data_IF_129351585936
#
_entry.id   IF_129351585936
#
_cell.length_a   1.000
_cell.length_b   1.000
_cell.length_c   1.000
_cell.angle_alpha   90.00
_cell.angle_beta   90.00
_cell.angle_gamma   90.00
#
_symmetry.space_group_name_H-M   'P 1'
#
loop_
_entity.id
_entity.type
_entity.pdbx_description
1 polymer ?
#
# COMPACT_ATOMS: atom_id res chain seq x y z
N UNK A 1 13.24 -60.12 14.95
CA UNK A 1 14.60 -59.66 13.76
C UNK A 1 14.20 -59.25 12.51
N UNK A 2 14.93 -58.57 11.94
CA UNK A 2 14.90 -57.95 10.72
C UNK A 2 13.63 -57.22 10.41
N UNK A 3 13.35 -55.71 10.39
CA UNK A 3 14.16 -54.56 9.04
C UNK A 3 13.37 -54.33 8.13
N UNK A 4 12.76 -52.95 7.78
CA UNK A 4 12.94 -52.67 6.33
C UNK A 4 11.59 -51.34 6.57
N UNK A 5 11.97 -50.32 6.81
CA UNK A 5 11.46 -48.91 6.47
C UNK A 5 12.50 -48.34 5.64
N UNK A 6 11.87 -47.70 4.81
CA UNK A 6 12.85 -47.44 3.47
C UNK A 6 12.68 -46.01 3.59
N UNK A 7 13.70 -45.34 4.18
CA UNK A 7 13.36 -43.81 4.35
C UNK A 7 13.97 -43.60 1.87
N UNK A 8 12.82 -42.53 1.62
CA UNK A 8 13.46 -41.46 0.46
C UNK A 8 14.47 -40.51 1.10
N UNK A 9 15.54 -40.65 0.07
CA UNK A 9 16.19 -39.17 0.63
C UNK A 9 16.00 -38.90 -0.75
N UNK A 10 15.13 -37.74 -0.74
CA UNK A 10 15.31 -36.60 -1.90
C UNK A 10 16.67 -35.58 -1.95
N UNK A 11 17.56 -36.10 -3.03
CA UNK A 11 18.72 -35.35 -2.75
C UNK A 11 18.15 -34.55 -4.49
N UNK A 12 18.35 -32.65 -3.90
CA UNK A 12 18.45 -31.72 -4.68
C UNK A 12 19.66 -31.89 -5.91
N UNK A 13 19.93 -32.29 -6.84
CA UNK A 13 20.94 -32.03 -7.95
C UNK A 13 20.86 -31.07 -8.44
N UNK A 14 22.11 -29.59 -7.88
CA UNK A 14 21.76 -28.63 -8.96
C UNK A 14 23.09 -28.67 -10.06
N UNK A 15 22.88 -29.00 -10.93
CA UNK A 15 24.01 -29.13 -11.98
C UNK A 15 24.13 -27.53 -12.23
N UNK A 16 25.03 -26.96 -11.97
CA UNK A 16 25.86 -25.86 -12.35
C UNK A 16 26.92 -26.32 -13.20
N UNK A 17 27.01 -25.66 -14.66
CA UNK A 17 28.25 -25.65 -15.56
C UNK A 17 29.13 -24.40 -14.84
N UNK A 18 30.19 -25.56 -14.26
CA UNK A 18 31.59 -24.78 -14.12
C UNK A 18 32.47 -24.75 -15.68
N UNK A 19 32.72 -23.24 -16.00
CA UNK A 19 34.37 -22.84 -16.08
C UNK A 19 33.98 -21.02 -16.16
N UNK A 20 35.21 -20.28 -15.59
CA UNK A 20 36.53 -20.73 -15.49
C UNK A 20 37.10 -19.83 -14.74
N UNK A 21 38.53 -19.90 -13.66
CA UNK A 21 39.39 -19.22 -13.41
C UNK A 21 39.66 -18.18 -12.64
N UNK A 22 40.35 -18.03 -11.28
CA UNK A 22 40.82 -17.05 -10.87
C UNK A 22 41.97 -16.75 -11.22
N UNK A 23 41.96 -15.33 -10.84
CA UNK A 23 43.33 -14.09 -10.48
C UNK A 23 43.20 -13.87 -9.05
N UNK A 24 43.96 -13.96 -8.19
CA UNK A 24 43.99 -13.17 -6.62
C UNK A 24 45.09 -12.44 -6.81
N UNK A 25 44.75 -10.96 -6.66
CA UNK A 25 45.65 -10.12 -5.65
C UNK A 25 44.91 -9.02 -4.91
N UNK A 26 45.37 -8.67 -4.22
CA UNK A 26 46.75 -8.45 -2.58
C UNK A 26 46.10 -7.28 -2.18
N UNK A 27 46.33 -7.69 -0.23
CA UNK A 27 46.13 -6.95 0.54
C UNK A 27 47.45 -5.96 0.13
N UNK A 28 47.01 -4.60 0.34
CA UNK A 28 48.08 -3.09 0.28
C UNK A 28 47.38 -2.78 1.58
N UNK A 29 48.51 -2.62 2.56
CA UNK A 29 48.59 -1.46 3.69
C UNK A 29 49.05 -0.38 3.69
N UNK A 30 48.12 1.25 4.03
CA UNK A 30 48.88 1.88 3.91
C UNK A 30 48.40 3.15 5.35
N UNK A 31 49.16 3.69 6.04
CA UNK A 31 48.81 4.29 7.61
C UNK A 31 49.01 5.84 6.89
N UNK A 32 48.09 6.48 7.81
CA UNK A 32 48.12 7.64 8.02
C UNK A 32 47.08 8.02 9.09
N UNK A 33 47.86 8.99 10.03
CA UNK A 33 46.92 9.35 11.54
C UNK A 33 46.45 11.40 11.21
N UNK A 34 45.47 11.43 12.27
CA UNK A 34 45.15 12.74 12.31
C UNK A 34 44.21 12.80 13.30
N UNK A 35 44.70 13.15 14.62
CA UNK A 35 44.19 14.14 15.53
C UNK A 35 42.86 14.18 15.64
N UNK A 36 42.28 13.76 16.84
CA UNK A 36 41.37 14.17 17.76
C UNK A 36 41.05 15.11 18.43
N UNK A 37 39.67 16.08 18.60
CA UNK A 37 39.55 17.22 19.25
C UNK A 37 38.37 16.89 20.20
N UNK A 38 38.05 17.04 21.30
CA UNK A 38 36.84 16.58 21.89
C UNK A 38 35.93 17.60 21.83
N UNK A 39 34.70 16.57 21.41
CA UNK A 39 33.24 16.73 21.32
C UNK A 39 32.57 16.15 22.17
N UNK A 40 31.83 17.27 22.93
CA UNK A 40 30.67 17.14 23.91
C UNK A 40 30.07 15.81 23.70
N UNK A 41 30.37 14.61 23.75
CA UNK A 41 28.70 13.51 23.73
C UNK A 41 27.56 13.14 24.89
N UNK A 42 27.12 13.55 24.62
CA UNK A 42 25.74 13.03 24.62
C UNK A 42 25.56 12.12 24.97
N UNK A 43 25.30 10.67 25.26
CA UNK A 43 25.46 9.68 25.24
C UNK A 43 23.98 9.24 24.81
N UNK A 44 23.83 9.44 23.45
CA UNK A 44 22.55 8.48 23.09
C UNK A 44 22.52 7.06 23.28
N UNK A 45 21.56 6.68 23.81
CA UNK A 45 21.34 5.05 24.30
C UNK A 45 20.80 4.61 22.90
N UNK A 46 20.87 4.22 22.33
CA UNK A 46 20.76 3.26 20.68
C UNK A 46 20.81 2.27 21.17
N UNK A 47 19.78 0.93 21.53
CA UNK A 47 19.67 -0.23 21.29
C UNK A 47 19.66 -0.62 20.19
N UNK A 48 20.33 -1.69 19.67
CA UNK A 48 20.49 -2.49 18.81
C UNK A 48 19.29 -3.50 19.13
N UNK A 49 18.40 -3.84 18.50
CA UNK A 49 17.75 -5.07 18.84
C UNK A 49 18.63 -5.95 17.79
N UNK A 50 18.85 -7.30 19.18
CA UNK A 50 19.28 -8.42 18.30
C UNK A 50 18.72 -9.10 18.06
N UNK A 51 19.06 -9.59 17.09
CA UNK A 51 18.21 -10.35 15.75
C UNK A 51 17.57 -11.35 16.10
N UNK A 52 16.66 -11.70 15.55
CA UNK A 52 15.76 -12.81 15.24
C UNK A 52 15.16 -12.99 13.91
N UNK A 53 15.81 -14.15 13.59
CA UNK A 53 15.67 -14.71 12.82
C UNK A 53 13.70 -15.29 12.25
N UNK A 54 13.47 -14.75 10.74
CA UNK A 54 11.82 -14.89 10.77
C UNK A 54 11.50 -16.54 11.39
N UNK A 55 10.15 -16.80 12.22
CA UNK A 55 9.21 -17.57 11.86
C UNK A 55 8.13 -16.59 12.50
N UNK A 56 6.87 -17.22 12.32
CA UNK A 56 5.77 -16.43 12.07
C UNK A 56 5.65 -16.73 13.89
N UNK A 57 5.46 -15.63 14.46
CA UNK A 57 5.27 -15.89 16.13
C UNK A 57 4.60 -14.60 16.67
N UNK A 58 3.32 -14.07 17.08
CA UNK A 58 3.22 -13.50 17.53
C UNK A 58 3.85 -13.71 19.19
N UNK A 59 5.25 -12.62 19.61
CA UNK A 59 5.99 -12.63 20.34
C UNK A 59 4.98 -13.17 21.65
N UNK A 60 5.05 -14.00 21.58
CA UNK A 60 4.98 -14.90 23.11
C UNK A 60 5.91 -14.59 23.85
N UNK A 61 5.96 -12.94 24.42
CA UNK A 61 6.90 -13.06 25.42
C UNK A 61 6.44 -13.67 26.64
N UNK A 62 6.72 -15.50 27.04
CA UNK A 62 6.64 -15.94 27.41
C UNK A 62 7.86 -15.33 29.35
N UNK A 63 6.94 -15.28 30.38
CA UNK A 63 7.68 -14.59 31.36
C UNK A 63 7.41 -13.20 31.65
N UNK A 64 7.38 -11.94 31.09
CA UNK A 64 7.67 -10.70 30.63
C UNK A 64 6.35 -9.81 30.78
N UNK A 65 4.64 -10.02 31.61
CA UNK A 65 3.66 -9.18 32.08
C UNK A 65 4.24 -8.01 32.97
N UNK A 66 5.54 -8.15 33.56
CA UNK A 66 5.94 -7.09 34.63
C UNK A 66 7.25 -6.40 33.86
N UNK A 67 7.72 -6.07 32.90
CA UNK A 67 8.42 -4.98 32.34
C UNK A 67 7.74 -3.87 32.13
N UNK A 68 7.63 -3.07 33.48
CA UNK A 68 7.03 -1.52 32.82
C UNK A 68 8.25 -1.23 31.76
N UNK A 69 7.55 -0.68 30.28
CA UNK A 69 8.22 -0.13 29.79
C UNK A 69 8.96 1.02 30.07
N UNK A 70 10.07 1.80 29.39
CA UNK A 70 11.22 2.55 30.56
C UNK A 70 10.32 3.65 30.29
N UNK A 71 10.21 4.44 31.54
CA UNK A 71 10.21 5.92 32.04
C UNK A 71 10.29 6.91 30.50
N UNK A 72 9.46 6.77 29.32
CA UNK A 72 9.94 8.09 28.33
C UNK A 72 10.60 7.79 27.64
N UNK A 73 10.44 7.04 26.34
CA UNK A 73 11.40 6.53 24.72
C UNK A 73 11.57 7.59 24.04
N UNK A 74 12.06 8.74 23.79
CA UNK A 74 12.33 9.81 23.15
C UNK A 74 12.41 9.21 21.28
N UNK A 75 12.74 8.34 21.51
CA UNK A 75 12.85 7.83 20.09
C UNK A 75 12.33 6.31 20.02
N UNK A 76 11.73 5.47 19.06
CA UNK A 76 11.41 4.23 18.96
C UNK A 76 11.28 4.22 16.96
N UNK A 77 12.24 2.96 17.02
CA UNK A 77 12.11 2.75 15.85
C UNK A 77 11.80 1.57 15.27
N UNK A 78 10.98 1.19 14.37
CA UNK A 78 10.13 -0.42 13.83
C UNK A 78 10.20 -0.58 12.58
N UNK A 79 10.42 -1.71 12.31
CA UNK A 79 9.83 -1.60 10.71
C UNK A 79 10.53 -3.24 10.44
N UNK A 80 10.82 -3.56 9.12
CA UNK A 80 10.83 -5.03 8.65
C UNK A 80 11.67 -4.41 6.93
N UNK A 81 12.97 -5.52 6.86
CA UNK A 81 13.04 -6.03 5.43
C UNK A 81 12.47 -7.15 4.79
N UNK A 82 12.08 -7.01 4.01
CA UNK A 82 11.57 -7.67 2.81
C UNK A 82 12.22 -8.16 1.72
N UNK A 83 12.28 -9.60 1.14
CA UNK A 83 12.84 -9.95 0.06
C UNK A 83 11.75 -10.76 -0.33
N UNK A 84 10.92 -10.77 -1.52
CA UNK A 84 9.64 -11.96 -1.69
C UNK A 84 10.65 -12.02 -3.60
N UNK A 85 10.15 -13.68 -3.14
CA UNK A 85 10.31 -13.96 -4.81
C UNK A 85 9.30 -14.32 -5.17
N UNK A 86 8.49 -14.12 -6.56
CA UNK A 86 7.51 -14.53 -6.92
C UNK A 86 7.49 -15.85 -8.29
N UNK A 87 6.70 -16.52 -8.47
CA UNK A 87 6.96 -17.52 -9.14
C UNK A 87 5.68 -17.33 -9.98
N UNK A 88 5.08 -16.85 -11.12
CA UNK A 88 3.42 -16.61 -11.23
C UNK A 88 3.58 -17.14 -12.73
N UNK A 89 2.65 -18.12 -12.88
CA UNK A 89 2.27 -19.45 -13.85
C UNK A 89 1.07 -18.55 -14.47
N UNK A 90 0.69 -18.51 -15.55
CA UNK A 90 -0.79 -18.45 -16.33
C UNK A 90 -1.36 -17.66 -15.84
N UNK A 91 -0.56 -16.26 -14.57
CA UNK A 91 -2.15 -15.12 -14.63
C UNK A 91 -2.93 -15.21 -15.69
N UNK A 92 -2.79 -14.90 -17.23
CA UNK A 92 -3.45 -14.84 -17.89
C UNK A 92 -4.80 -15.78 -18.00
N UNK A 93 -4.70 -16.88 -17.17
CA UNK A 93 -5.89 -17.86 -17.40
C UNK A 93 -6.82 -18.37 -18.65
N UNK A 94 -5.14 -18.40 -19.47
CA UNK A 94 -4.93 -18.55 -21.42
C UNK A 94 -5.69 -17.55 -22.43
N UNK A 95 -6.05 -16.43 -22.10
CA UNK A 95 -6.63 -15.25 -22.45
C UNK A 95 -4.79 -14.35 -23.33
N UNK A 96 -4.97 -15.00 -24.59
CA UNK A 96 -4.11 -13.79 -25.29
C UNK A 96 -4.83 -12.14 -25.38
N UNK A 97 -3.25 -11.87 -25.53
CA UNK A 97 -3.81 -10.13 -26.39
C UNK A 97 -4.25 -10.35 -27.27
N UNK A 98 -5.35 -9.96 -28.30
CA UNK A 98 -5.54 -9.35 -29.28
C UNK A 98 -6.12 -7.66 -29.53
N UNK A 99 -5.08 -7.09 -29.52
CA UNK A 99 -5.37 -5.81 -29.65
C UNK A 99 -6.25 -5.07 -30.55
N UNK A 100 -6.06 -5.53 -32.42
CA UNK A 100 -6.92 -5.38 -32.91
C UNK A 100 -8.66 -6.11 -32.76
N UNK A 101 -8.76 -6.62 -31.95
CA UNK A 101 -10.48 -7.27 -31.52
C UNK A 101 -10.52 -6.73 -30.34
N UNK A 102 -10.03 -5.69 -29.21
CA UNK A 102 -9.89 -5.50 -28.41
C UNK A 102 -9.94 -6.17 -26.66
N UNK A 103 -9.32 -7.60 -27.13
CA UNK A 103 -8.87 -8.13 -26.21
C UNK A 103 -7.97 -8.31 -25.36
N UNK A 104 -7.85 -7.84 -24.11
CA UNK A 104 -6.51 -8.12 -23.60
C UNK A 104 -7.15 -9.06 -22.11
N UNK A 105 -5.69 -9.52 -21.61
CA UNK A 105 -5.50 -10.06 -20.63
C UNK A 105 -5.45 -9.43 -19.07
N UNK A 106 -6.27 -9.86 -18.27
CA UNK A 106 -7.00 -9.13 -16.91
C UNK A 106 -6.08 -9.28 -16.31
N UNK A 107 -4.31 -9.39 -16.27
CA UNK A 107 -3.45 -9.27 -15.27
C UNK A 107 -2.44 -9.61 -16.68
N UNK A 108 -1.26 -8.88 -15.83
CA UNK A 108 -0.30 -8.49 -16.56
C UNK A 108 0.53 -10.37 -17.02
N UNK A 109 1.20 -10.05 -18.58
CA UNK A 109 1.78 -10.93 -19.09
C UNK A 109 3.10 -10.94 -19.61
N UNK A 110 3.73 -11.51 -19.42
CA UNK A 110 5.28 -11.72 -20.09
C UNK A 110 4.99 -11.03 -21.04
N UNK A 111 6.40 -9.78 -21.73
CA UNK A 111 6.41 -8.31 -22.37
C UNK A 111 6.52 -9.27 -23.71
N UNK A 112 7.23 -10.56 -24.42
CA UNK A 112 7.13 -11.19 -25.34
C UNK A 112 6.00 -11.68 -25.79
N UNK A 113 4.81 -11.24 -25.19
CA UNK A 113 3.16 -11.94 -25.96
C UNK A 113 2.56 -10.14 -26.27
N UNK A 114 3.22 -9.24 -26.01
CA UNK A 114 2.74 -8.38 -26.88
C UNK A 114 3.32 -8.16 -27.79
N UNK A 115 4.51 -8.76 -28.81
CA UNK A 115 5.02 -8.41 -30.14
C UNK A 115 4.09 -8.70 -31.02
N UNK A 116 4.28 -8.36 -32.11
CA UNK A 116 3.22 -8.06 -32.81
C UNK A 116 2.93 -9.57 -33.58
N UNK A 117 3.92 -10.58 -33.96
CA UNK A 117 4.07 -11.83 -34.64
C UNK A 117 2.75 -12.72 -33.44
N UNK A 118 3.10 -12.02 -32.42
CA UNK A 118 1.82 -13.31 -31.36
C UNK A 118 0.94 -13.00 -31.95
N UNK A 119 0.62 -12.09 -32.72
CA UNK A 119 -1.11 -11.80 -33.61
C UNK A 119 -1.22 -12.92 -35.03
N UNK A 120 -0.25 -13.88 -34.97
CA UNK A 120 -0.06 -14.48 -36.33
C UNK A 120 -0.75 -15.82 -35.80
N UNK A 121 -1.08 -16.34 -37.20
CA UNK A 121 -2.17 -17.54 -37.65
C UNK A 121 -0.99 -18.56 -36.71
N UNK A 122 0.44 -18.39 -36.55
CA UNK A 122 0.92 -19.83 -36.45
C UNK A 122 2.39 -18.73 -35.56
N UNK A 123 1.65 -18.33 -34.31
CA UNK A 123 2.36 -17.51 -33.37
C UNK A 123 3.67 -18.63 -32.91
N UNK A 124 5.06 -17.58 -32.36
CA UNK A 124 6.20 -18.35 -32.41
C UNK A 124 5.99 -18.67 -30.73
N UNK A 125 7.37 -20.01 -30.04
CA UNK A 125 7.06 -20.85 -28.76
C UNK A 125 6.46 -19.11 -27.66
N UNK A 126 7.53 -18.44 -27.87
CA UNK A 126 7.73 -17.21 -27.39
C UNK A 126 6.61 -16.51 -26.62
N UNK A 127 5.19 -16.27 -27.64
CA UNK A 127 4.17 -15.66 -28.01
C UNK A 127 3.48 -16.90 -26.52
N UNK A 128 4.08 -18.28 -26.43
CA UNK A 128 2.94 -19.30 -25.46
C UNK A 128 3.82 -19.30 -24.03
N UNK A 129 4.84 -18.01 -24.12
CA UNK A 129 5.36 -18.03 -22.48
C UNK A 129 4.35 -17.62 -21.72
N UNK A 130 4.59 -18.57 -20.04
CA UNK A 130 3.26 -18.02 -19.54
C UNK A 130 3.96 -17.78 -18.20
N UNK A 131 4.95 -17.99 -18.13
CA UNK A 131 5.74 -17.58 -16.33
C UNK A 131 6.50 -16.69 -16.01
N UNK A 132 5.82 -15.48 -15.47
CA UNK A 132 6.66 -14.80 -14.92
C UNK A 132 7.49 -14.98 -13.57
N UNK A 133 8.52 -14.66 -13.58
CA UNK A 133 9.67 -14.84 -12.32
C UNK A 133 10.02 -13.22 -12.16
N UNK A 134 10.02 -13.34 -10.38
CA UNK A 134 10.26 -11.81 -10.39
C UNK A 134 10.65 -12.00 -8.74
N UNK A 135 12.10 -11.47 -8.07
CA UNK A 135 12.27 -11.18 -6.54
C UNK A 135 12.46 -9.49 -6.59
N UNK A 136 11.57 -9.37 -5.50
CA UNK A 136 11.35 -7.98 -4.76
C UNK A 136 11.92 -7.52 -3.41
N UNK A 137 12.54 -6.42 -3.36
CA UNK A 137 12.64 -6.04 -2.01
C UNK A 137 11.95 -4.48 -1.53
N UNK A 138 11.99 -4.64 0.05
CA UNK A 138 11.34 -3.24 0.49
C UNK A 138 12.10 -3.23 1.86
N UNK A 139 12.34 -2.05 2.26
CA UNK A 139 12.96 -2.11 3.77
C UNK A 139 11.62 -1.15 4.24
N UNK A 140 10.53 -1.30 4.57
CA UNK A 140 9.71 -0.39 5.90
C UNK A 140 10.11 -0.23 7.63
N UNK A 141 10.26 1.21 7.77
CA UNK A 141 10.66 1.82 8.98
C UNK A 141 9.85 2.66 8.75
N UNK A 142 9.33 2.27 10.84
CA UNK A 142 8.31 3.05 10.99
C UNK A 142 8.60 3.81 12.32
N UNK A 143 9.45 5.32 12.31
CA UNK A 143 9.96 5.52 13.47
C UNK A 143 8.65 6.91 14.26
N UNK A 144 9.29 6.44 15.65
CA UNK A 144 8.05 7.60 16.46
C UNK A 144 8.92 8.37 17.44
N UNK A 145 9.33 9.50 17.22
CA UNK A 145 9.79 10.66 17.63
C UNK A 145 9.14 10.86 18.90
N UNK A 146 8.86 11.08 20.26
CA UNK A 146 8.64 12.01 21.47
C UNK A 146 9.42 12.82 22.07
N UNK A 147 9.17 14.50 21.23
CA UNK A 147 9.86 15.49 22.17
C UNK A 147 9.67 15.63 23.35
N UNK A 148 8.49 15.28 23.53
CA UNK A 148 7.61 15.60 25.21
C UNK A 148 6.77 14.18 25.45
N UNK A 149 6.32 14.57 26.64
CA UNK A 149 5.03 13.41 27.01
C UNK A 149 3.82 13.69 26.48
N UNK A 150 3.55 14.98 26.25
CA UNK A 150 2.42 15.34 25.52
C UNK A 150 2.86 15.46 23.78
N UNK A 151 4.10 15.29 23.13
CA UNK A 151 4.04 15.19 21.85
C UNK A 151 4.47 13.92 21.30
N UNK A 152 3.82 13.60 20.00
CA UNK A 152 4.61 12.51 19.18
C UNK A 152 4.40 13.00 18.12
N UNK A 153 5.42 12.36 17.09
CA UNK A 153 5.34 12.21 15.46
C UNK A 153 5.57 10.80 15.02
N UNK A 154 4.61 10.36 13.98
CA UNK A 154 4.69 9.03 13.35
C UNK A 154 4.96 9.49 12.26
N UNK A 155 6.11 8.21 11.65
CA UNK A 155 5.96 8.33 10.34
C UNK A 155 5.74 6.55 9.84
N UNK A 156 5.99 6.57 8.30
CA UNK A 156 6.19 4.93 7.25
C UNK A 156 6.91 5.87 6.44
N UNK A 157 7.87 5.19 6.56
CA UNK A 157 9.01 5.71 5.08
C UNK A 157 9.51 3.76 4.67
N UNK A 158 8.93 3.75 3.40
CA UNK A 158 9.43 2.64 2.17
C UNK A 158 10.89 3.51 1.78
N UNK A 159 11.54 2.44 1.55
CA UNK A 159 12.73 2.50 1.06
C UNK A 159 13.01 0.79 0.01
N UNK A 160 13.46 1.00 -1.24
CA UNK A 160 13.07 0.17 -1.93
C UNK A 160 11.87 -0.53 -2.42
N UNK A 161 10.74 0.54 -2.36
CA UNK A 161 9.43 -0.06 -1.48
C UNK A 161 9.10 -0.81 -3.58
N UNK A 162 8.89 -2.34 -3.25
CA UNK A 162 9.06 -3.45 -4.02
C UNK A 162 9.85 -3.01 -5.61
N UNK A 163 11.18 -3.04 -5.31
CA UNK A 163 12.57 -2.84 -5.92
C UNK A 163 12.36 -4.15 -6.99
N UNK A 164 12.18 -4.40 -7.64
CA UNK A 164 12.81 -5.09 -8.77
C UNK A 164 13.98 -5.63 -8.77
N UNK A 165 14.58 -6.82 -8.12
CA UNK A 165 15.81 -6.86 -8.31
C UNK A 165 16.31 -6.70 -9.62
N UNK A 166 17.48 -6.26 -10.19
CA UNK A 166 17.62 -6.27 -11.76
C UNK A 166 17.25 -4.97 -12.38
N UNK A 167 16.21 -4.45 -12.10
CA UNK A 167 15.21 -3.55 -12.60
C UNK A 167 15.87 -2.46 -12.96
N UNK A 168 17.21 -1.80 -12.61
CA UNK A 168 18.11 -0.76 -13.25
C UNK A 168 19.09 -0.98 -13.07
N UNK A 169 19.91 -1.32 -14.46
CA UNK A 169 20.80 -1.69 -14.35
C UNK A 169 21.61 -0.38 -15.56
N UNK A 170 22.98 -0.36 -15.05
CA UNK A 170 23.90 0.87 -15.17
C UNK A 170 23.67 1.43 -16.95
N UNK A 171 23.39 0.48 -17.79
CA UNK A 171 23.12 1.11 -19.63
C UNK A 171 21.37 0.72 -19.43
N UNK A 172 20.96 1.35 -18.85
CA UNK A 172 18.76 1.37 -19.29
C UNK A 172 18.99 2.73 -18.56
N UNK A 173 17.91 3.42 -19.52
CA UNK A 173 17.16 4.59 -18.61
C UNK A 173 15.59 4.61 -19.15
N UNK A 174 14.75 4.56 -18.61
CA UNK A 174 13.27 4.37 -18.99
C UNK A 174 12.83 5.44 -19.87
N UNK A 175 11.75 4.43 -21.01
CA UNK A 175 11.87 5.67 -21.87
C UNK A 175 13.05 5.75 -23.21
N UNK A 176 13.88 5.68 -23.05
CA UNK A 176 15.55 5.79 -23.65
C UNK A 176 15.69 4.48 -24.30
N UNK A 177 15.53 3.44 -23.60
CA UNK A 177 16.05 2.21 -23.92
C UNK A 177 17.36 1.66 -23.06
N UNK A 178 18.49 1.00 -24.08
CA UNK A 178 19.94 1.18 -24.13
C UNK A 178 19.87 2.23 -24.89
N UNK A 179 21.16 2.93 -24.04
CA UNK A 179 22.54 3.95 -24.61
C UNK A 179 23.11 3.50 -26.40
N UNK A 180 23.11 4.14 -27.10
CA UNK A 180 23.66 3.78 -28.09
C UNK A 180 25.23 3.16 -28.15
N UNK A 181 25.95 3.60 -26.80
CA UNK A 181 27.09 3.19 -26.44
C UNK A 181 27.80 1.77 -26.22
N UNK A 182 26.47 1.74 -25.32
CA UNK A 182 26.18 0.36 -24.79
C UNK A 182 25.13 -0.65 -25.99
N UNK A 183 25.58 -1.98 -26.31
CA UNK A 183 25.20 -2.57 -27.75
C UNK A 183 23.85 -3.09 -27.20
N UNK A 184 24.35 -3.80 -25.74
CA UNK A 184 23.23 -4.92 -24.89
C UNK A 184 23.25 -4.74 -23.25
N UNK A 185 22.35 -4.57 -23.01
CA UNK A 185 22.20 -4.41 -21.14
C UNK A 185 22.88 -5.01 -20.13
N UNK A 186 22.48 -6.82 -21.09
CA UNK A 186 22.67 -7.54 -20.29
C UNK A 186 24.89 -8.01 -20.48
N UNK A 187 25.48 -6.97 -21.12
CA UNK A 187 26.59 -6.91 -20.96
C UNK A 187 27.22 -5.89 -19.60
N UNK A 188 26.82 -5.36 -19.02
CA UNK A 188 26.54 -4.38 -17.91
C UNK A 188 25.99 -5.44 -17.04
N UNK A 189 26.96 -5.50 -15.79
CA UNK A 189 26.70 -6.01 -14.32
C UNK A 189 26.39 -5.46 -13.24
N UNK A 190 26.42 -4.03 -13.36
CA UNK A 190 26.32 -2.99 -12.34
C UNK A 190 25.08 -2.58 -12.36
N UNK A 191 24.55 -2.14 -11.12
CA UNK A 191 23.40 -1.21 -10.85
C UNK A 191 23.63 0.01 -11.11
N UNK A 192 22.20 1.04 -11.50
CA UNK A 192 22.85 2.19 -11.56
C UNK A 192 21.68 2.36 -10.29
N UNK A 193 21.79 4.02 -9.61
CA UNK A 193 20.99 4.23 -8.15
C UNK A 193 19.71 4.55 -8.94
N UNK A 194 18.46 4.04 -7.76
CA UNK A 194 17.03 4.20 -8.08
C UNK A 194 16.60 5.52 -7.87
N UNK A 195 16.66 6.24 -9.40
CA UNK A 195 16.02 7.55 -9.35
C UNK A 195 14.62 7.87 -10.19
N UNK A 196 13.72 8.61 -9.88
CA UNK A 196 12.50 8.93 -10.20
C UNK A 196 12.64 9.28 -11.88
N UNK A 197 11.77 9.18 -12.95
CA UNK A 197 12.23 9.80 -13.92
C UNK A 197 13.48 9.29 -14.54
N UNK A 198 14.94 9.07 -14.53
CA UNK A 198 15.59 8.20 -15.36
C UNK A 198 15.57 6.97 -15.21
N UNK A 199 15.45 5.93 -14.46
CA UNK A 199 15.26 4.30 -14.35
C UNK A 199 14.23 3.79 -13.38
N UNK A 200 13.40 4.82 -12.37
CA UNK A 200 12.34 4.70 -11.47
C UNK A 200 10.85 5.36 -12.51
N UNK A 201 9.79 4.46 -12.18
CA UNK A 201 8.49 5.57 -12.06
C UNK A 201 8.48 6.26 -11.04
N UNK A 202 9.17 5.52 -9.92
CA UNK A 202 8.97 6.09 -8.27
C UNK A 202 10.23 6.60 -7.37
N UNK A 203 10.77 7.10 -6.38
CA UNK A 203 11.57 7.31 -5.46
C UNK A 203 11.85 6.33 -5.00
N UNK A 204 13.36 6.19 -4.87
CA UNK A 204 13.54 5.21 -3.80
C UNK A 204 13.61 5.48 -2.61
N UNK A 205 13.28 6.23 -1.73
CA UNK A 205 12.04 6.42 -0.53
C UNK A 205 11.30 7.12 -0.65
N UNK A 206 10.48 6.74 0.10
CA UNK A 206 8.70 6.61 -0.03
C UNK A 206 8.50 7.16 1.26
N UNK A 207 7.57 8.18 1.27
CA UNK A 207 7.45 8.92 2.72
C UNK A 207 5.77 8.22 2.69
N UNK A 208 5.32 7.10 2.95
CA UNK A 208 3.97 7.20 3.32
C UNK A 208 2.78 7.85 4.08
N UNK A 209 3.61 8.14 5.92
CA UNK A 209 2.75 8.73 6.29
C UNK A 209 3.87 9.34 7.11
N UNK A 210 3.17 10.85 7.68
CA UNK A 210 4.11 11.37 8.68
C UNK A 210 2.95 12.37 9.32
N UNK A 211 2.77 12.56 10.97
CA UNK A 211 1.75 13.12 11.27
C UNK A 211 1.94 13.01 13.02
N UNK A 212 1.96 14.48 13.13
CA UNK A 212 2.17 14.86 14.84
C UNK A 212 0.83 14.74 15.51
N UNK A 213 1.01 14.21 16.66
CA UNK A 213 -0.19 14.19 17.83
C UNK A 213 0.05 14.80 19.06
N UNK A 214 -1.00 15.43 19.58
CA UNK A 214 -0.81 16.47 20.93
C UNK A 214 -1.53 15.82 21.72
N UNK A 215 -1.40 15.16 23.10
CA UNK A 215 -1.95 14.96 23.93
C UNK A 215 -2.52 16.29 24.89
N UNK A 216 -4.04 16.39 24.71
CA UNK A 216 -4.37 17.87 25.25
C UNK A 216 -5.44 17.36 26.81
N UNK A 217 -5.17 15.87 27.18
CA UNK A 217 -5.62 15.61 28.33
C UNK A 217 -7.00 14.94 28.12
N UNK A 218 -7.64 15.84 27.50
CA UNK A 218 -9.49 15.35 26.95
C UNK A 218 -9.38 14.61 26.26
N UNK A 219 -8.54 15.36 24.69
CA UNK A 219 -8.67 14.94 23.91
C UNK A 219 -7.17 14.62 23.23
N UNK A 220 -6.93 13.93 22.41
CA UNK A 220 -5.56 13.76 21.64
C UNK A 220 -5.92 14.62 19.85
N UNK A 221 -5.01 15.57 19.43
CA UNK A 221 -4.96 16.30 18.35
C UNK A 221 -3.44 15.43 17.40
N UNK A 222 -4.21 15.05 16.24
CA UNK A 222 -3.51 14.91 15.28
C UNK A 222 -3.58 15.24 13.95
N UNK A 223 -2.43 15.48 13.24
CA UNK A 223 -2.73 16.42 12.22
C UNK A 223 -1.46 15.93 11.30
N UNK A 224 -1.56 15.75 9.96
CA UNK A 224 -0.66 15.32 8.64
C UNK A 224 -1.44 14.19 8.12
N UNK A 225 -0.01 13.52 7.38
CA UNK A 225 0.10 12.33 6.90
C UNK A 225 -0.89 10.86 7.47
N UNK A 226 -1.76 10.10 7.64
CA UNK A 226 -2.08 9.15 8.63
C UNK A 226 -2.68 8.35 8.13
N UNK A 227 -2.16 6.95 8.15
CA UNK A 227 -2.92 5.17 7.71
C UNK A 227 -4.69 5.68 8.09
N UNK A 228 -5.18 5.13 7.07
CA UNK A 228 -6.45 5.13 7.61
C UNK A 228 -6.69 3.52 7.27
N UNK A 229 -7.35 2.86 8.69
CA UNK A 229 -7.72 1.94 8.81
C UNK A 229 -8.82 1.80 10.01
N UNK A 230 -9.95 0.61 9.57
CA UNK A 230 -10.57 0.64 10.39
C UNK A 230 -11.10 -1.23 10.61
N UNK A 231 -11.57 -1.52 11.39
CA UNK A 231 -11.74 -2.72 11.38
C UNK A 231 -11.06 -4.06 11.15
N UNK A 232 -11.44 -4.56 10.31
CA UNK A 232 -10.31 -6.28 9.53
C UNK A 232 -9.70 -5.17 8.06
N UNK A 233 -10.45 -4.07 7.81
CA UNK A 233 -9.80 -3.19 6.63
C UNK A 233 -10.24 -3.74 5.32
N UNK A 234 -12.09 -3.80 5.40
CA UNK A 234 -12.58 -3.93 3.93
C UNK A 234 -12.64 -2.83 3.65
N UNK A 235 -12.97 -1.57 4.00
CA UNK A 235 -13.04 -0.34 2.79
C UNK A 235 -11.83 0.90 3.28
N UNK A 236 -11.18 0.50 4.62
CA UNK A 236 -10.17 1.48 4.78
C UNK A 236 -9.16 0.84 5.32
N UNK A 237 -7.71 0.50 4.45
CA UNK A 237 -7.17 -0.28 5.14
C UNK A 237 -5.74 0.46 5.15
N UNK A 238 -4.76 0.83 6.08
CA UNK A 238 -3.91 1.22 6.44
C UNK A 238 -2.33 0.28 6.03
N UNK A 239 -2.61 -0.46 5.53
CA UNK A 239 -1.51 -1.52 4.31
C UNK A 239 -0.36 -1.76 5.50
N UNK A 240 -0.39 -2.09 6.78
CA UNK A 240 0.82 -1.82 7.96
C UNK A 240 0.97 -3.94 8.08
N UNK A 241 0.56 -4.63 6.86
CA UNK A 241 1.16 -6.22 6.79
C UNK A 241 2.68 -6.13 6.38
N UNK A 242 2.82 -7.14 6.44
CA UNK A 242 4.53 -7.50 5.76
C UNK A 242 4.25 -7.52 4.32
N UNK A 243 2.76 -8.42 3.85
CA UNK A 243 2.83 -8.20 2.33
C UNK A 243 1.68 -7.43 1.74
N UNK A 244 1.53 -6.50 2.47
CA UNK A 244 0.46 -5.22 2.21
C UNK A 244 1.58 -4.57 1.12
N UNK A 245 0.91 -4.47 -0.12
CA UNK A 245 2.09 -3.83 -1.17
C UNK A 245 1.10 -2.37 -1.14
N UNK A 246 0.21 -2.14 -0.24
CA UNK A 246 -0.35 -1.33 -0.34
C UNK A 246 -1.42 -0.86 0.64
N UNK A 247 -1.64 0.65 0.84
CA UNK A 247 -2.81 1.33 1.85
C UNK A 247 -3.14 2.34 1.76
N UNK A 248 -4.29 2.92 2.29
CA UNK A 248 -4.59 3.63 2.59
C UNK A 248 -4.19 4.70 3.49
N UNK A 249 -3.66 5.88 3.06
CA UNK A 249 -3.19 7.28 3.41
C UNK A 249 -4.27 8.48 3.91
N UNK A 250 -4.61 8.98 4.15
CA UNK A 250 -5.12 10.64 4.19
C UNK A 250 -4.69 11.63 5.15
N UNK A 251 -4.80 12.53 4.22
CA UNK A 251 -4.20 14.11 5.01
C UNK A 251 -5.63 14.47 5.61
N UNK A 252 -4.91 14.77 7.02
CA UNK A 252 -6.06 15.01 8.16
C UNK A 252 -5.44 16.15 9.54
N UNK A 253 -7.09 16.39 9.89
CA UNK A 253 -7.06 17.28 11.10
C UNK A 253 -7.95 16.53 11.97
N UNK A 254 -7.04 15.65 12.89
CA UNK A 254 -7.97 14.55 13.73
C UNK A 254 -8.44 15.05 15.23
N UNK A 255 -9.37 15.12 15.86
CA UNK A 255 -9.69 14.67 17.29
C UNK A 255 -10.00 13.76 17.99
N UNK A 256 -9.53 12.92 18.80
CA UNK A 256 -10.15 11.68 19.13
C UNK A 256 -10.00 11.67 21.08
N UNK A 257 -10.94 11.09 21.55
CA UNK A 257 -11.23 11.06 23.02
C UNK A 257 -11.62 9.90 23.03
N UNK A 258 -11.15 9.67 24.86
CA UNK A 258 -12.13 7.93 25.61
C UNK A 258 -12.54 8.98 26.32
N UNK A 259 -13.78 7.79 25.92
CA UNK A 259 -15.01 8.18 27.06
C UNK A 259 -14.89 7.06 28.34
N UNK A 260 -14.52 7.23 29.00
CA UNK A 260 -14.16 6.72 30.50
C UNK A 260 -14.89 5.86 30.62
N UNK A 261 -16.00 5.57 30.87
CA UNK A 261 -17.15 5.32 31.52
C UNK A 261 -17.51 3.90 30.68
N UNK A 262 -17.67 3.63 29.38
CA UNK A 262 -17.86 2.97 28.27
C UNK A 262 -16.41 2.54 27.82
N UNK A 263 -15.16 2.84 27.97
CA UNK A 263 -14.14 2.45 27.31
C UNK A 263 -14.35 2.94 25.81
N UNK A 264 -15.10 4.32 25.07
CA UNK A 264 -15.68 4.33 24.03
C UNK A 264 -14.04 5.28 23.34
N UNK A 265 -13.84 4.90 22.38
CA UNK A 265 -12.70 6.04 21.59
C UNK A 265 -13.95 6.49 20.67
N UNK A 266 -13.86 7.70 20.62
CA UNK A 266 -14.60 8.24 19.80
C UNK A 266 -13.86 9.29 18.95
N UNK A 267 -13.89 10.05 17.66
CA UNK A 267 -13.23 10.73 16.58
C UNK A 267 -14.07 11.39 16.03
N UNK A 268 -13.31 12.64 15.79
CA UNK A 268 -13.78 13.18 14.50
C UNK A 268 -12.92 14.03 13.92
N UNK A 269 -12.79 14.18 12.25
CA UNK A 269 -11.66 14.32 11.53
C UNK A 269 -12.18 15.23 10.29
N UNK A 270 -11.18 16.17 9.90
CA UNK A 270 -11.50 16.66 9.00
C UNK A 270 -10.50 16.33 8.06
N UNK A 271 -10.55 15.84 6.66
CA UNK A 271 -9.98 15.30 5.95
C UNK A 271 -9.74 16.00 4.30
N UNK A 272 -8.66 16.55 4.31
CA UNK A 272 -8.39 16.61 2.82
C UNK A 272 -8.00 15.84 1.50
N UNK A 273 -9.28 15.02 1.41
CA UNK A 273 -9.03 13.98 0.35
C UNK A 273 -8.89 13.95 -1.02
N UNK A 274 -8.82 15.32 -1.15
CA UNK A 274 -8.01 16.16 -2.75
C UNK A 274 -8.21 17.52 -2.89
N UNK A 275 -6.90 17.87 -3.45
CA UNK A 275 -7.29 19.34 -3.10
C UNK A 275 -6.74 19.79 -4.55
N UNK A 276 -7.23 19.25 -5.86
CA UNK A 276 -6.56 19.40 -7.07
C UNK A 276 -5.16 19.32 -7.77
N UNK A 277 -5.19 20.87 -8.23
CA UNK A 277 -3.87 21.64 -8.94
C UNK A 277 -3.26 22.23 -8.05
N UNK A 278 -2.01 21.78 -7.99
CA UNK A 278 -0.99 23.13 -7.07
C UNK A 278 -0.17 23.93 -8.07
N UNK A 279 -0.11 25.04 -7.34
CA UNK A 279 0.91 25.92 -8.13
C UNK A 279 2.28 25.50 -8.51
N UNK A 280 2.89 23.71 -7.92
CA UNK A 280 3.89 23.43 -8.25
C UNK A 280 3.95 22.99 -9.48
N UNK A 281 2.42 22.33 -9.66
CA UNK A 281 2.16 21.65 -11.07
C UNK A 281 2.12 22.35 -12.39
N UNK A 282 1.73 23.77 -11.78
CA UNK A 282 1.40 24.93 -13.08
C UNK A 282 2.87 25.79 -12.82
N UNK A 283 3.48 25.65 -12.22
CA UNK A 283 5.02 26.45 -12.15
C UNK A 283 5.80 25.83 -11.68
N UNK A 284 6.43 24.94 -12.48
CA UNK A 284 7.38 23.60 -12.00
C UNK A 284 8.80 24.51 -12.00
N UNK A 285 8.89 25.52 -12.74
CA UNK A 285 10.22 26.30 -12.55
C UNK A 285 10.01 27.17 -11.02
N UNK A 286 9.20 27.50 -10.72
CA UNK A 286 9.25 28.69 -9.20
C UNK A 286 9.76 27.60 -7.89
N UNK A 287 10.98 27.10 -8.10
CA UNK A 287 11.75 26.70 -7.03
C UNK A 287 12.00 27.83 -6.01
N UNK A 288 11.24 28.42 -5.41
CA UNK A 288 11.02 29.60 -4.37
C UNK A 288 9.69 29.69 -4.07
N UNK A 289 8.95 29.73 -2.38
CA UNK A 289 7.58 30.18 -2.18
C UNK A 289 7.21 28.65 -1.49
N UNK A 290 6.17 29.22 -0.69
CA UNK A 290 5.22 28.34 -0.24
C UNK A 290 4.58 27.56 -1.97
N UNK A 291 4.11 26.45 -2.40
CA UNK A 291 3.09 25.84 -3.16
C UNK A 291 1.89 25.98 -2.37
N UNK A 292 1.01 26.87 -3.07
CA UNK A 292 -0.49 26.69 -2.68
C UNK A 292 -1.32 26.15 -3.67
N UNK A 293 -2.27 26.04 -3.39
CA UNK A 293 -3.67 25.12 -3.64
C UNK A 293 -4.32 26.45 -5.02
N UNK A 294 -4.68 25.61 -6.01
CA UNK A 294 -5.04 26.85 -7.07
C UNK A 294 -6.65 26.94 -7.16
N UNK A 295 -7.42 25.98 -6.56
CA UNK A 295 -9.10 26.40 -6.51
C UNK A 295 -9.31 25.73 -5.35
N UNK A 296 -10.01 26.19 -4.55
CA UNK A 296 -11.09 25.82 -3.17
C UNK A 296 -12.44 25.09 -4.28
N UNK A 297 -12.61 25.37 -5.32
CA UNK A 297 -13.59 24.80 -5.59
C UNK A 297 -13.65 22.88 -6.51
N UNK A 298 -12.38 22.71 -6.71
CA UNK A 298 -12.18 21.28 -7.12
C UNK A 298 -11.80 20.37 -5.78
N UNK A 299 -11.68 21.29 -4.44
CA UNK A 299 -11.47 20.34 -3.31
C UNK A 299 -12.96 18.80 -2.82
N UNK A 300 -12.16 17.79 -2.97
CA UNK A 300 -13.22 17.11 -2.14
C UNK A 300 -12.78 17.28 -0.74
N UNK A 301 -13.98 17.57 -0.07
CA UNK A 301 -13.47 17.75 1.56
C UNK A 301 -14.31 16.45 1.99
N UNK A 302 -14.00 15.99 2.94
CA UNK A 302 -14.32 14.83 3.58
C UNK A 302 -14.10 15.00 5.10
N UNK A 303 -15.75 14.62 6.15
CA UNK A 303 -15.58 14.45 7.41
C UNK A 303 -15.73 13.15 7.98
N UNK A 304 -14.90 12.83 8.78
CA UNK A 304 -14.71 11.38 9.28
C UNK A 304 -15.26 11.17 10.80
N UNK A 305 -16.03 10.51 11.18
CA UNK A 305 -16.11 10.34 12.45
C UNK A 305 -16.88 8.69 12.71
N UNK A 306 -15.71 8.17 13.99
CA UNK A 306 -15.53 6.92 14.70
C UNK A 306 -16.11 6.87 16.09
N UNK A 307 -16.46 5.78 16.09
CA UNK A 307 -16.62 5.34 17.50
C UNK A 307 -16.35 3.47 17.71
N UNK A 308 -15.38 3.56 18.69
CA UNK A 308 -14.98 2.32 18.73
C UNK A 308 -14.46 2.29 20.18
N UNK A 309 -14.91 0.37 20.45
CA UNK A 309 -14.22 0.01 21.50
C UNK A 309 -14.01 -1.48 21.20
N UNK A 310 -12.60 -1.45 21.61
CA UNK A 310 -11.04 -2.19 21.08
C UNK A 310 -10.26 -2.59 22.22
N UNK A 311 -10.33 -3.78 23.25
CA UNK A 311 -9.28 -4.22 23.80
C UNK A 311 -8.08 -4.54 22.92
N UNK A 312 -6.92 -3.80 24.00
CA UNK A 312 -5.66 -4.21 23.61
C UNK A 312 -4.97 -5.97 23.58
N UNK A 313 -4.19 -6.24 22.47
CA UNK A 313 -4.13 -7.83 22.75
C UNK A 313 -3.70 -8.22 23.91
N UNK A 314 -2.91 -7.97 25.00
CA UNK A 314 -2.63 -8.33 26.11
C UNK A 314 -3.95 -8.49 26.82
N UNK A 315 -4.69 -7.70 26.71
CA UNK A 315 -6.60 -7.38 27.50
C UNK A 315 -7.29 -8.78 27.37
N UNK A 316 -7.13 -8.88 26.03
CA UNK A 316 -8.25 -9.54 25.11
C UNK A 316 -7.50 -11.16 25.58
N UNK A 317 -6.31 -11.28 25.10
CA UNK A 317 -5.81 -12.52 25.77
C UNK A 317 -5.90 -13.04 27.54
N UNK A 318 -6.33 -11.99 28.88
CA UNK A 318 -6.09 -12.12 29.83
C UNK A 318 -7.59 -12.39 30.00
N UNK A 319 -8.52 -11.90 29.63
CA UNK A 319 -9.70 -11.66 29.58
C UNK A 319 -10.58 -13.24 29.18
N UNK A 320 -9.94 -13.71 27.80
CA UNK A 320 -9.77 -14.92 27.39
C UNK A 320 -9.23 -16.38 28.62
N UNK A 321 -7.85 -16.30 28.87
CA UNK A 321 -7.34 -17.16 29.75
C UNK A 321 -8.86 -16.80 31.75
N UNK A 322 -9.17 -15.73 31.43
CA UNK A 322 -10.17 -15.69 32.48
C UNK A 322 -11.34 -16.57 32.32
N UNK A 323 -11.61 -16.65 30.98
CA UNK A 323 -13.32 -17.73 30.78
C UNK A 323 -13.70 -16.18 30.02
N UNK A 324 -13.46 -15.07 30.39
CA UNK A 324 -14.82 -13.83 29.59
C UNK A 324 -14.62 -13.97 28.55
N UNK A 325 -15.93 -13.66 27.70
CA UNK A 325 -16.64 -12.98 26.75
C UNK A 325 -15.74 -12.13 26.11
N UNK A 326 -15.09 -11.38 25.37
CA UNK A 326 -14.39 -10.49 24.95
C UNK A 326 -15.74 -9.80 23.76
N UNK A 327 -15.83 -8.77 23.99
CA UNK A 327 -16.74 -7.83 22.85
C UNK A 327 -15.87 -6.99 22.37
N UNK A 328 -15.65 -6.26 21.24
CA UNK A 328 -15.20 -5.32 20.47
C UNK A 328 -16.22 -4.60 19.61
N UNK A 329 -16.25 -3.63 19.31
CA UNK A 329 -17.02 -3.12 18.08
C UNK A 329 -17.03 -1.60 17.76
N UNK A 330 -17.43 -1.37 16.84
CA UNK A 330 -17.20 -0.04 16.11
C UNK A 330 -17.61 0.61 14.78
N UNK A 331 -18.08 1.68 14.48
CA UNK A 331 -18.63 2.59 13.76
C UNK A 331 -17.76 3.31 13.24
N UNK A 332 -17.35 3.35 12.04
CA UNK A 332 -16.65 4.69 11.10
C UNK A 332 -17.65 5.06 9.83
N UNK A 333 -17.90 6.33 10.12
CA UNK A 333 -18.56 7.16 8.49
C UNK A 333 -17.76 8.22 8.39
N UNK A 334 -17.63 8.22 6.45
CA UNK A 334 -17.18 9.22 6.18
C UNK A 334 -18.04 10.21 5.33
N UNK A 335 -18.24 11.15 5.59
CA UNK A 335 -18.90 11.94 4.34
C UNK A 335 -18.65 12.92 3.61
N UNK A 336 -18.14 12.67 1.99
CA UNK A 336 -17.37 13.86 1.43
C UNK A 336 -18.50 14.44 0.12
N UNK A 337 -17.35 15.64 -0.08
CA UNK A 337 -18.27 16.59 -0.82
C UNK A 337 -17.08 17.14 -1.67
N UNK A 338 -17.80 17.28 -3.19
CA UNK A 338 -16.54 17.69 -4.06
C UNK A 338 -17.69 18.80 -5.11
N UNK A 339 -17.21 19.89 -5.37
CA UNK A 339 -18.05 20.52 -6.30
C UNK A 339 -17.63 20.46 -7.96
N UNK A 340 -16.69 20.81 -8.10
CA UNK A 340 -16.01 20.57 -9.47
C UNK A 340 -14.39 19.36 -9.08
N UNK A 341 -14.29 18.84 -10.79
CA UNK A 341 -12.86 18.07 -10.35
C UNK A 341 -12.51 18.40 -11.65
N UNK A 342 -11.27 18.30 -11.53
CA UNK A 342 -10.79 17.92 -13.07
C UNK A 342 -11.20 16.78 -14.33
N UNK A 343 -11.32 17.73 -15.34
CA UNK A 343 -11.80 16.61 -16.76
C UNK A 343 -11.09 15.16 -16.69
N UNK A 344 -11.42 14.09 -17.08
CA UNK A 344 -11.47 12.87 -17.68
C UNK A 344 -10.38 13.32 -18.69
N UNK A 345 -8.68 12.68 -19.03
CA UNK A 345 -8.18 12.59 -19.84
C UNK A 345 -8.80 11.46 -20.57
N UNK A 346 -8.17 11.89 -21.96
CA UNK A 346 -8.29 10.78 -23.50
C UNK A 346 -7.32 9.87 -22.68
N UNK A 347 -6.36 8.97 -23.33
CA UNK A 347 -5.07 8.44 -23.18
C UNK A 347 -4.43 8.46 -24.54
N UNK A 348 -4.62 9.12 -25.06
CA UNK A 348 -4.30 10.46 -26.74
C UNK A 348 -3.57 11.70 -26.13
N UNK A 349 -3.78 12.06 -24.66
CA UNK A 349 -3.34 13.13 -24.19
C UNK A 349 -2.65 12.92 -23.32
N UNK A 350 -1.76 14.10 -23.78
CA UNK A 350 -0.36 13.55 -22.65
C UNK A 350 -0.68 13.76 -21.75
N UNK A 351 -0.06 13.31 -20.37
CA UNK A 351 -0.73 13.30 -19.11
C UNK A 351 0.17 14.18 -18.53
N UNK A 352 1.07 14.62 -18.97
CA UNK A 352 1.41 15.89 -19.00
C UNK A 352 1.36 17.22 -19.53
N UNK A 353 0.30 17.18 -20.36
CA UNK A 353 -0.67 18.07 -21.02
C UNK A 353 -1.56 19.30 -20.01
N UNK A 354 -1.36 18.60 -18.88
CA UNK A 354 -2.03 19.23 -17.25
C UNK A 354 -1.20 20.39 -17.23
N UNK A 355 0.51 20.76 -17.47
CA UNK A 355 1.36 21.30 -17.43
C UNK A 355 1.45 22.06 -18.53
N UNK A 356 0.64 22.28 -19.33
CA UNK A 356 1.30 23.22 -20.49
C UNK A 356 1.49 24.62 -19.56
N UNK A 357 2.04 24.94 -18.15
CA UNK A 357 1.70 26.62 -17.37
C UNK A 357 1.42 26.78 -17.32
N UNK A 358 -0.19 27.54 -18.12
CA UNK A 358 -0.81 27.67 -18.87
C UNK A 358 -1.97 27.98 -17.81
N UNK A 359 -2.30 28.52 -16.87
CA UNK A 359 -3.68 28.61 -15.89
C UNK A 359 -5.10 27.84 -16.39
N UNK A 360 -4.98 29.08 -18.09
CA UNK A 360 -6.18 28.90 -18.70
C UNK A 360 -6.92 28.10 -19.17
N UNK A 361 -5.89 26.52 -20.03
CA UNK A 361 -6.24 25.67 -19.89
C UNK A 361 -6.84 24.64 -19.41
N UNK A 362 -5.66 24.93 -17.72
CA UNK A 362 -6.26 24.29 -16.67
C UNK A 362 -7.70 24.97 -16.08
N UNK A 363 -8.36 25.74 -15.99
CA UNK A 363 -9.41 26.31 -15.93
C UNK A 363 -10.23 25.84 -16.66
N UNK A 364 -10.58 25.58 -17.72
CA UNK A 364 -11.01 25.19 -19.30
C UNK A 364 -11.16 23.67 -18.76
N UNK A 365 -10.47 23.27 -18.23
CA UNK A 365 -10.42 21.63 -18.25
C UNK A 365 -11.43 21.28 -16.85
N UNK A 366 -12.19 22.21 -15.74
CA UNK A 366 -12.59 22.16 -14.67
C UNK A 366 -14.14 21.91 -14.72
N UNK A 367 -14.61 20.81 -14.69
CA UNK A 367 -15.82 20.47 -15.08
C UNK A 367 -16.88 19.70 -13.19
N UNK A 368 -17.68 20.40 -13.37
CA UNK A 368 -18.80 20.39 -12.31
C UNK A 368 -19.24 18.98 -12.30
N UNK A 369 -18.77 18.56 -11.32
CA UNK A 369 -19.52 17.21 -10.44
C UNK A 369 -20.80 17.15 -9.51
N UNK A 370 -20.22 17.74 -8.79
CA UNK A 370 -21.52 18.04 -7.27
C UNK A 370 -21.65 17.03 -6.56
N UNK A 371 -20.81 16.41 -6.17
CA UNK A 371 -20.81 14.58 -5.82
C UNK A 371 -20.79 15.17 -4.49
N UNK A 372 -21.56 13.94 -4.12
CA UNK A 372 -21.49 13.94 -2.43
C UNK A 372 -21.90 12.29 -2.17
N UNK A 373 -21.31 11.58 -1.22
CA UNK A 373 -20.96 10.51 -0.72
C UNK A 373 -20.71 10.07 0.44
N UNK A 374 -21.79 9.57 0.83
CA UNK A 374 -21.63 8.81 2.24
C UNK A 374 -20.90 7.17 2.58
N UNK A 375 -20.22 6.96 3.23
CA UNK A 375 -19.38 5.96 3.71
C UNK A 375 -19.71 4.76 4.99
N UNK A 376 -20.78 4.60 5.41
CA UNK A 376 -20.89 3.76 7.10
C UNK A 376 -20.12 2.87 6.69
N UNK A 377 -19.39 2.62 7.57
CA UNK A 377 -18.14 1.08 7.80
C UNK A 377 -18.86 0.37 9.64
N UNK A 378 -19.28 -0.44 9.77
CA UNK A 378 -19.35 -1.54 11.14
C UNK A 378 -18.87 -2.78 11.22
N UNK A 379 -17.68 -2.34 12.54
CA UNK A 379 -17.00 -3.71 13.10
C UNK A 379 -17.19 -4.38 13.88
N UNK A 380 -17.81 -5.59 14.09
CA UNK A 380 -17.67 -6.58 15.44
C UNK A 380 -17.02 -7.34 15.70
N UNK A 381 -16.51 -7.92 16.62
CA UNK A 381 -15.48 -9.06 17.11
C UNK A 381 -15.96 -9.57 18.26
N UNK A 382 -16.43 -10.74 18.56
CA UNK A 382 -16.51 -11.58 19.71
C UNK A 382 -15.63 -12.36 19.67
N UNK A 383 -14.86 -13.17 20.81
CA UNK A 383 -14.31 -13.98 21.27
C UNK A 383 -14.61 -14.32 22.77
N UNK A 384 -14.40 -15.60 22.72
CA UNK A 384 -15.11 -16.41 23.99
C UNK A 384 -13.99 -17.76 24.14
N UNK A 385 -13.25 -18.08 24.67
CA UNK A 385 -12.51 -19.63 24.88
C UNK A 385 -11.49 -19.66 23.79
N UNK A 386 -12.00 -20.70 22.82
CA UNK A 386 -11.36 -21.15 21.68
C UNK A 386 -12.06 -20.53 20.44
N UNK A 387 -13.47 -19.93 20.60
CA UNK A 387 -14.28 -19.28 19.43
C UNK A 387 -13.93 -18.08 18.90
N UNK A 388 -13.81 -17.15 18.08
CA UNK A 388 -13.51 -16.27 17.54
C UNK A 388 -14.63 -16.01 16.64
N UNK A 389 -15.58 -14.84 16.35
CA UNK A 389 -16.15 -14.16 14.94
C UNK A 389 -15.59 -12.56 14.88
N UNK A 390 -15.15 -12.43 14.14
CA UNK A 390 -15.11 -11.32 13.27
C UNK A 390 -15.87 -10.84 12.11
N UNK A 391 -16.42 -9.55 11.93
CA UNK A 391 -17.07 -9.26 11.08
C UNK A 391 -16.91 -7.58 10.42
N UNK A 392 -17.12 -7.47 9.25
CA UNK A 392 -16.88 -5.83 8.96
C UNK A 392 -18.12 -5.44 7.80
N UNK A 393 -18.62 -4.22 7.96
CA UNK A 393 -20.00 -4.72 7.02
C UNK A 393 -19.50 -3.10 6.53
N UNK A 394 -19.67 -2.77 5.18
CA UNK A 394 -19.42 -1.45 4.19
C UNK A 394 -19.95 -0.75 3.53
N UNK A 395 -20.85 0.05 3.13
CA UNK A 395 -21.19 0.51 2.35
C UNK A 395 -20.81 1.95 2.03
N UNK A 396 -21.52 2.09 0.93
CA UNK A 396 -21.16 3.79 0.15
C UNK A 396 -21.90 3.94 -0.70
N UNK A 397 -23.07 5.06 -0.55
CA UNK A 397 -24.22 5.76 -1.18
C UNK A 397 -23.64 7.12 -1.45
N UNK A 398 -24.24 7.66 -2.26
CA UNK A 398 -23.84 8.93 -3.13
C UNK A 398 -24.96 9.10 -4.45
N UNK A 399 -24.68 10.56 -5.10
CA UNK A 399 -24.49 11.21 -5.99
C UNK A 399 -23.47 11.28 -6.72
N UNK A 400 -23.50 12.15 -8.22
CA UNK A 400 -22.56 12.53 -9.05
C UNK A 400 -23.42 13.54 -9.85
N UNK A 401 -23.47 14.61 -10.00
CA UNK A 401 -24.63 15.26 -10.70
C UNK A 401 -24.01 15.59 -12.13
N UNK A 402 -23.20 15.03 -12.86
CA UNK A 402 -22.23 15.78 -13.91
C UNK A 402 -21.05 15.21 -14.28
N UNK A 403 -21.23 13.71 -15.47
CA UNK A 403 -20.16 13.52 -15.78
C UNK A 403 -20.33 13.33 -17.79
N UNK A 404 -20.75 14.51 -18.02
CA UNK A 404 -20.64 14.44 -19.75
C UNK A 404 -19.26 14.21 -20.56
N UNK A 405 -18.07 14.24 -19.56
CA UNK A 405 -16.61 13.75 -20.47
C UNK A 405 -16.26 12.63 -19.97
N UNK A 406 -17.02 11.50 -19.34
CA UNK A 406 -16.71 10.46 -19.14
C UNK A 406 -17.91 9.42 -20.03
N UNK A 407 -17.38 8.55 -20.63
CA UNK A 407 -17.63 7.40 -21.44
C UNK A 407 -18.75 6.81 -20.91
N UNK A 408 -19.92 7.22 -20.20
CA UNK A 408 -20.80 6.59 -19.35
C UNK A 408 -22.31 5.96 -20.74
N UNK A 409 -22.55 5.31 -20.78
CA UNK A 409 -23.63 4.34 -22.06
C UNK A 409 -25.12 4.83 -21.37
N UNK A 410 -25.09 6.10 -20.97
CA UNK A 410 -26.51 6.16 -20.18
C UNK A 410 -27.28 7.24 -20.71
N UNK A 411 -28.77 7.24 -20.14
CA UNK A 411 -29.50 8.69 -21.24
C UNK A 411 -29.45 9.80 -19.60
N UNK A 412 -28.05 10.27 -19.99
CA UNK A 412 -27.59 11.86 -18.74
C UNK A 412 -26.81 11.31 -17.87
N UNK A 413 -26.41 12.88 -17.68
CA UNK A 413 -24.87 12.71 -16.99
C UNK A 413 -25.05 12.60 -15.52
N UNK A 414 -25.63 12.11 -14.74
CA UNK A 414 -26.32 12.20 -13.20
C UNK A 414 -25.98 10.09 -13.29
N UNK A 415 -25.24 10.20 -11.43
CA UNK A 415 -24.46 8.85 -11.53
C UNK A 415 -25.36 8.73 -9.95
N UNK A 416 -25.92 8.22 -9.45
CA UNK A 416 -26.47 7.38 -8.18
C UNK A 416 -25.48 5.79 -8.00
N UNK A 417 -25.07 5.84 -7.03
CA UNK A 417 -24.17 5.10 -6.49
C UNK A 417 -24.72 4.29 -5.44
N UNK A 418 -24.98 3.28 -5.12
CA UNK A 418 -25.07 2.61 -4.10
C UNK A 418 -24.18 1.24 -3.77
N UNK A 419 -22.93 1.25 -3.00
CA UNK A 419 -22.46 -0.05 -3.17
C UNK A 419 -22.35 -0.58 -1.70
N UNK A 420 -22.54 -1.94 -1.21
CA UNK A 420 -22.38 -2.70 -0.13
C UNK A 420 -21.27 -3.81 0.13
N UNK A 421 -20.69 -4.24 0.79
CA UNK A 421 -19.30 -4.98 0.90
C UNK A 421 -19.57 -5.79 2.55
N UNK A 422 -19.60 -6.89 2.70
CA UNK A 422 -19.22 -7.58 3.92
C UNK A 422 -17.95 -8.43 4.18
N UNK A 423 -17.37 -8.67 5.27
CA UNK A 423 -16.58 -10.03 5.54
C UNK A 423 -16.74 -10.28 6.79
N UNK A 424 -16.96 -11.75 6.84
CA UNK A 424 -16.99 -12.53 8.35
C UNK A 424 -16.27 -13.74 8.54
N UNK A 425 -15.18 -13.59 9.70
CA UNK A 425 -14.48 -14.29 9.73
C UNK A 425 -14.86 -15.26 11.22
N UNK A 426 -14.87 -16.43 11.16
CA UNK A 426 -15.03 -17.33 12.28
C UNK A 426 -13.40 -18.53 12.37
N UNK A 427 -12.84 -18.33 13.99
CA UNK A 427 -11.93 -18.64 14.03
C UNK A 427 -12.46 -19.91 15.79
N UNK A 428 -11.87 -20.95 14.87
CA UNK A 428 -11.72 -21.90 16.11
C UNK A 428 -10.17 -22.49 16.73
N UNK A 429 -9.88 -22.08 18.32
CA UNK A 429 -8.81 -22.95 18.31
C UNK A 429 -8.91 -24.02 18.97
N UNK A 430 -7.98 -25.06 18.12
CA UNK A 430 -8.87 -26.77 18.59
C UNK A 430 -7.65 -26.75 19.25
N UNK A 431 -6.41 -26.70 19.23
CA UNK A 431 -5.32 -26.69 20.40
C UNK A 431 -4.36 -25.48 20.42
N UNK A 432 -3.12 -25.63 21.53
CA UNK A 432 -2.37 -24.28 21.57
C UNK A 432 -1.70 -23.84 19.94
N UNK A 433 -1.39 -24.86 19.08
CA UNK A 433 -0.84 -24.80 17.84
C UNK A 433 -1.91 -24.82 16.73
N UNK A 434 -3.11 -25.42 17.03
CA UNK A 434 -3.69 -25.71 15.55
C UNK A 434 -5.01 -24.60 16.21
N UNK A 435 -5.07 -23.50 15.00
CA UNK A 435 -6.72 -22.76 14.89
C UNK A 435 -6.97 -22.93 13.73
N UNK A 436 -8.23 -23.36 13.03
CA UNK A 436 -9.15 -23.64 12.71
C UNK A 436 -9.53 -21.55 11.87
N UNK A 437 -9.64 -21.14 10.82
CA UNK A 437 -10.31 -20.23 10.25
C UNK A 437 -11.07 -20.26 9.09
N UNK A 438 -11.95 -19.60 8.89
CA UNK A 438 -13.40 -19.45 8.05
C UNK A 438 -13.82 -18.21 7.11
N UNK A 439 -13.16 -17.93 6.50
CA UNK A 439 -13.47 -16.25 5.60
C UNK A 439 -14.63 -15.97 4.63
N UNK A 440 -15.37 -15.27 4.48
CA UNK A 440 -16.52 -15.48 3.67
C UNK A 440 -16.60 -13.41 3.23
N UNK A 441 -16.34 -13.43 2.29
CA UNK A 441 -16.68 -11.69 1.92
C UNK A 441 -17.78 -11.95 0.87
N UNK A 442 -18.03 -10.70 0.57
CA UNK A 442 -19.25 -10.46 -0.49
C UNK A 442 -18.98 -8.69 -0.50
N UNK A 443 -19.51 -8.59 -1.86
CA UNK A 443 -19.83 -7.22 -2.59
C UNK A 443 -20.70 -7.33 -3.47
N UNK A 444 -21.26 -6.26 -3.35
CA UNK A 444 -21.90 -5.90 -4.41
C UNK A 444 -21.66 -5.63 -5.93
N UNK A 445 -22.22 -6.16 -6.36
CA UNK A 445 -22.01 -5.97 -8.26
C UNK A 445 -22.60 -4.86 -8.65
N UNK A 446 -22.51 -4.16 -9.68
CA UNK A 446 -23.26 -3.30 -10.87
C UNK A 446 -24.23 -3.79 -11.62
N UNK A 447 -25.78 -2.52 -11.58
CA UNK A 447 -27.17 -3.34 -11.96
C UNK A 447 -26.74 -3.04 -13.54
N UNK A 448 -26.03 -2.68 -14.24
CA UNK A 448 -26.08 -2.84 -15.58
C UNK A 448 -25.90 -3.84 -16.50
N UNK A 449 -25.56 -4.97 -15.92
CA UNK A 449 -24.69 -6.24 -16.87
C UNK A 449 -26.08 -7.03 -17.22
N UNK A 450 -27.71 -6.62 -16.99
CA UNK A 450 -29.11 -7.17 -17.51
C UNK A 450 -29.40 -6.61 -18.79
N UNK A 451 -29.48 -5.38 -18.85
CA UNK A 451 -29.95 -4.33 -20.18
C UNK A 451 -29.07 -3.73 -21.29
N UNK A 452 -28.01 -4.70 -21.49
CA UNK A 452 -27.11 -4.07 -23.07
C UNK A 452 -27.00 -5.60 -23.83
N UNK A 453 -27.46 -5.23 -24.96
CA UNK A 453 -26.76 -6.36 -26.03
C UNK A 453 -25.36 -6.44 -26.45
N UNK A 454 -24.67 -5.46 -25.61
CA UNK A 454 -22.92 -5.78 -25.28
C UNK A 454 -22.92 -6.57 -24.35
N UNK A 455 -22.28 -7.57 -24.60
CA UNK A 455 -21.44 -8.69 -23.58
C UNK A 455 -20.44 -7.92 -23.18
N UNK A 456 -20.44 -7.66 -21.36
CA UNK A 456 -18.65 -7.31 -21.12
C UNK A 456 -18.05 -6.14 -21.17
N UNK A 457 -19.30 -4.89 -21.22
CA UNK A 457 -18.15 -3.54 -20.70
C UNK A 457 -18.40 -3.37 -19.50
N UNK A 458 -18.60 -4.07 -18.03
CA UNK A 458 -17.88 -3.41 -17.00
C UNK A 458 -16.46 -3.35 -16.91
N UNK A 459 -15.62 -2.35 -17.86
CA UNK A 459 -14.69 -2.01 -17.99
C UNK A 459 -14.32 -0.66 -17.61
N UNK A 460 -13.58 -0.59 -16.81
CA UNK A 460 -12.43 0.38 -16.48
C UNK A 460 -11.38 -0.34 -17.43
N UNK A 461 -11.16 -0.44 -19.04
CA UNK A 461 -10.88 -0.40 -19.63
C UNK A 461 -11.30 0.22 -21.09
N UNK A 462 -10.11 1.15 -20.85
CA UNK A 462 -10.13 2.60 -22.26
C UNK A 462 -9.76 3.61 -21.18
N UNK A 463 -8.49 3.68 -20.83
CA UNK A 463 -7.51 4.19 -21.61
C UNK A 463 -7.32 4.20 -23.14
N UNK A 464 -7.70 4.52 -24.24
CA UNK A 464 -7.34 4.24 -25.48
C UNK A 464 -6.19 3.86 -25.56
#
# INVERSE_FOLDING_TARGET
MKTGIYFIAVAFIMTLPLMARGQGFGMGQGMGQGAQGPRDEKKMVIKAGTGSSAQDETTDEGDDFLKKPPSFQMFSLSGYMRLRSDWMYRLNLGYHNHPGEGIYAPFQVPLSQYMSDCYSSNPPARCKYHTLTSTNMRLRVNPVLRPSDTVSIHSTIDIFDNLVLGSNPSGFSMGYGTPSYMPYAGFDGNSAVYEQGSNSAWDSIRIKSLYGKVNLKLFDLAFGRMPNHFGLGLMHNGGEGYDADYGDYVDRVQITSLIPNWDLKVGLSWDFASQGLTSQLLYPNQDQGQPIDMDDFDDNTQWTAFAVKRHTPREKKRLLLDGKVVVDYGAHISYSRQRYSMAVLNSTDDPISFANNDPTVSADQLEVRKTTMISPDLWFSLAYRSFSLEMELAGKYGWITDLKDTVINRDGNDLNYLGVGGVLRLGYKWSSDVTWKLEFGYASGDDEYEQSDAKGTSNYAGLP
#
